data_IF_890259247960
#
_entry.id   IF_890259247960
#
_cell.length_a   1.000
_cell.length_b   1.000
_cell.length_c   1.000
_cell.angle_alpha   90.00
_cell.angle_beta   90.00
_cell.angle_gamma   90.00
#
_symmetry.space_group_name_H-M   'P 1'
#
loop_
_entity.id
_entity.type
_entity.pdbx_description
1 polymer ?
#
# COMPACT_ATOMS: atom_id res chain seq x y z
N UNK A 1 4.77 14.79 7.25
CA UNK A 1 5.19 14.76 8.49
C UNK A 1 6.80 14.87 7.91
N UNK A 2 7.71 14.24 7.38
CA UNK A 2 9.11 14.72 6.97
C UNK A 2 8.93 15.97 6.70
N UNK A 3 8.52 15.79 5.23
CA UNK A 3 8.86 17.44 4.41
C UNK A 3 8.48 18.54 5.44
N UNK A 4 7.36 18.78 6.26
CA UNK A 4 7.53 19.71 7.28
C UNK A 4 8.69 19.88 7.88
N UNK A 5 8.98 18.61 8.68
CA UNK A 5 10.59 18.87 9.65
C UNK A 5 11.68 18.55 9.13
N UNK A 6 11.38 18.55 7.72
CA UNK A 6 12.83 18.59 6.63
C UNK A 6 13.60 17.44 7.01
N UNK A 7 12.98 16.22 7.17
CA UNK A 7 13.55 15.19 7.91
C UNK A 7 13.50 14.09 6.70
N UNK A 8 15.12 13.49 6.19
CA UNK A 8 14.82 12.40 5.11
C UNK A 8 14.85 11.19 6.71
N UNK A 9 13.61 10.32 5.47
CA UNK A 9 13.54 9.05 6.14
C UNK A 9 14.51 7.84 5.89
N UNK A 10 15.16 7.08 6.66
CA UNK A 10 15.45 6.10 6.12
C UNK A 10 14.74 5.02 5.48
N UNK A 11 15.10 4.50 4.19
CA UNK A 11 14.76 3.50 3.33
C UNK A 11 13.77 2.91 3.96
N UNK A 12 13.82 1.60 4.93
CA UNK A 12 13.11 0.88 5.97
C UNK A 12 11.89 1.71 6.44
N UNK A 13 12.20 2.69 6.81
CA UNK A 13 10.97 4.44 7.51
C UNK A 13 9.53 4.10 6.86
N UNK A 14 10.75 4.70 5.14
CA UNK A 14 9.70 5.44 4.15
C UNK A 14 9.11 3.96 3.62
N UNK A 15 9.54 2.46 3.61
CA UNK A 15 8.77 1.66 3.10
C UNK A 15 7.37 1.25 3.84
N UNK A 16 7.88 1.33 4.96
CA UNK A 16 6.62 0.86 6.46
C UNK A 16 5.73 1.95 6.14
N UNK A 17 5.83 2.91 6.22
CA UNK A 17 5.01 4.28 6.04
C UNK A 17 3.95 3.87 4.59
N UNK A 18 4.66 3.44 3.31
CA UNK A 18 3.73 2.75 2.19
C UNK A 18 2.81 1.84 2.08
N UNK A 19 2.76 0.92 3.60
CA UNK A 19 2.12 0.04 3.45
C UNK A 19 0.73 0.49 3.95
N UNK A 20 0.83 1.43 5.36
CA UNK A 20 -0.23 2.11 5.95
C UNK A 20 -0.84 3.06 5.15
N UNK A 21 -0.44 3.83 4.21
CA UNK A 21 -0.98 4.90 2.66
C UNK A 21 -1.52 4.27 1.81
N UNK A 22 -1.03 2.38 1.34
CA UNK A 22 -1.87 2.38 0.14
C UNK A 22 -2.84 0.84 0.07
N UNK A 23 -2.85 0.33 1.44
CA UNK A 23 -3.55 -0.34 2.44
C UNK A 23 -5.12 0.17 1.57
N UNK A 24 -5.72 0.81 1.85
CA UNK A 24 -6.92 1.87 1.69
C UNK A 24 -7.38 1.80 0.26
N UNK A 25 -6.45 2.70 -0.68
CA UNK A 25 -6.62 2.65 -2.01
C UNK A 25 -6.51 1.31 -2.92
N UNK A 26 -5.83 0.49 -2.35
CA UNK A 26 -5.72 -0.82 -3.42
C UNK A 26 -7.13 -1.43 -3.05
N UNK A 27 -7.17 -1.75 -1.85
CA UNK A 27 -8.44 -2.42 -1.15
C UNK A 27 -9.92 -2.28 -1.55
N UNK A 28 -10.36 -0.86 -1.49
CA UNK A 28 -11.72 -0.38 -1.90
C UNK A 28 -12.01 -0.41 -3.37
N UNK A 29 -10.89 -0.12 -4.02
CA UNK A 29 -11.69 -1.02 -5.24
C UNK A 29 -11.59 -2.54 -5.93
N UNK A 30 -10.75 -3.22 -5.35
CA UNK A 30 -11.07 -4.63 -5.10
C UNK A 30 -11.92 -4.99 -4.37
N UNK A 31 -12.34 -5.00 -3.35
CA UNK A 31 -13.68 -5.16 -2.98
C UNK A 31 -14.66 -4.73 -3.77
N UNK A 32 -14.77 -3.30 -4.27
CA UNK A 32 -15.99 -2.74 -5.15
C UNK A 32 -16.34 -3.76 -6.08
N UNK A 33 -14.66 -4.05 -7.28
CA UNK A 33 -15.08 -4.61 -8.58
C UNK A 33 -14.87 -6.11 -8.23
N UNK A 34 -14.84 -6.78 -7.35
CA UNK A 34 -14.79 -8.13 -6.91
C UNK A 34 -15.79 -8.92 -5.71
N UNK A 35 -16.66 -7.62 -5.38
CA UNK A 35 -17.77 -7.82 -5.02
C UNK A 35 -18.81 -8.91 -4.87
N UNK A 36 -19.02 -9.95 -6.29
CA UNK A 36 -19.68 -11.15 -6.26
C UNK A 36 -19.28 -11.86 -5.16
N UNK A 37 -19.53 -11.52 -3.95
CA UNK A 37 -19.54 -13.00 -3.14
C UNK A 37 -18.41 -12.52 -1.88
N UNK A 38 -17.25 -11.79 -1.89
CA UNK A 38 -16.60 -12.15 -1.07
C UNK A 38 -17.03 -11.63 0.89
N UNK A 39 -16.44 -12.59 1.48
CA UNK A 39 -16.79 -12.82 2.89
C UNK A 39 -15.54 -12.37 3.70
N UNK A 40 -16.53 -11.04 4.64
CA UNK A 40 -15.90 -10.50 5.65
C UNK A 40 -14.10 -11.08 6.23
N UNK A 41 -14.54 -12.31 6.12
CA UNK A 41 -13.54 -13.43 6.99
C UNK A 41 -12.55 -13.62 5.41
N UNK A 42 -12.47 -13.32 4.56
CA UNK A 42 -12.04 -13.29 3.39
C UNK A 42 -10.72 -12.00 3.11
N UNK A 43 -11.58 -10.95 3.93
CA UNK A 43 -11.25 -9.47 3.59
C UNK A 43 -9.99 -9.01 5.18
N UNK A 44 -10.87 -9.76 5.81
CA UNK A 44 -9.89 -9.85 7.14
C UNK A 44 -8.33 -10.48 7.13
N UNK A 45 -8.73 -11.46 5.95
CA UNK A 45 -7.37 -12.53 5.95
C UNK A 45 -6.46 -11.79 4.71
N UNK A 46 -7.14 -11.06 3.89
CA UNK A 46 -6.02 -10.58 2.70
C UNK A 46 -5.79 -8.94 3.47
N UNK A 47 -6.70 -8.56 4.69
CA UNK A 47 -5.62 -7.44 5.42
C UNK A 47 -4.72 -8.11 6.17
N UNK A 48 -4.96 -9.12 6.98
CA UNK A 48 -3.89 -9.40 8.25
C UNK A 48 -2.91 -10.47 7.47
N UNK A 49 -2.96 -10.93 6.42
CA UNK A 49 -1.76 -12.41 5.47
C UNK A 49 -1.00 -11.74 4.32
N UNK A 50 -1.77 -10.45 3.84
CA UNK A 50 -1.46 -10.17 2.18
C UNK A 50 0.15 -9.57 2.51
N UNK A 51 1.14 -10.43 2.47
CA UNK A 51 2.34 -10.34 1.87
C UNK A 51 1.83 -9.36 0.20
N UNK A 52 0.92 -9.98 -0.40
CA UNK A 52 0.95 -9.40 -1.81
C UNK A 52 0.02 -7.56 -2.15
N UNK A 53 -0.72 -7.50 -1.24
CA UNK A 53 -0.55 -6.05 -1.28
C UNK A 53 0.10 -5.17 -0.43
N UNK A 54 1.17 -6.03 0.24
CA UNK A 54 2.31 -5.01 0.91
C UNK A 54 3.49 -4.80 -0.43
N UNK A 55 3.50 -6.15 -1.46
CA UNK A 55 4.42 -6.53 -2.39
C UNK A 55 4.13 -5.23 -3.40
N UNK A 56 2.68 -5.62 -3.65
CA UNK A 56 1.51 -4.69 -4.92
C UNK A 56 1.85 -3.34 -4.57
N UNK A 57 1.88 -2.68 -3.46
CA UNK A 57 1.60 -1.23 -2.89
C UNK A 57 2.91 -0.89 -3.13
N UNK A 58 4.49 -1.99 -2.95
CA UNK A 58 5.45 -0.97 -3.00
C UNK A 58 5.88 -1.14 -4.20
N UNK A 59 5.75 -1.97 -5.02
CA UNK A 59 5.57 -2.02 -6.88
C UNK A 59 4.93 -0.81 -7.24
N UNK A 60 4.06 -0.39 -7.23
CA UNK A 60 3.44 0.61 -7.32
C UNK A 60 3.84 2.09 -6.73
N UNK A 61 4.46 2.25 -6.23
CA UNK A 61 4.95 3.22 -5.45
C UNK A 61 6.32 3.98 -6.07
N UNK A 62 7.52 2.26 -5.73
CA UNK A 62 8.63 2.69 -6.12
C UNK A 62 8.51 3.40 -7.85
N UNK A 63 7.65 2.41 -8.69
CA UNK A 63 7.58 2.72 -10.03
C UNK A 63 7.13 4.07 -10.26
N UNK A 64 6.59 4.81 -9.40
CA UNK A 64 6.13 5.63 -9.72
C UNK A 64 7.23 7.09 -9.03
N UNK A 65 8.39 6.34 -8.25
CA UNK A 65 9.06 7.31 -7.28
C UNK A 65 10.02 7.42 -8.43
N UNK A 66 10.51 6.67 -9.47
CA UNK A 66 11.14 6.20 -10.36
C UNK A 66 11.15 7.35 -11.61
N UNK A 67 9.85 7.50 -11.91
CA UNK A 67 9.00 7.90 -13.20
C UNK A 67 9.29 9.66 -12.65
N UNK A 68 9.23 9.98 -11.36
CA UNK A 68 9.34 11.75 -10.60
C UNK A 68 10.64 11.64 -10.39
N UNK A 69 11.25 10.99 -10.66
CA UNK A 69 13.27 11.21 -10.26
C UNK A 69 14.35 11.22 -11.78
N UNK A 70 13.31 10.79 -12.60
CA UNK A 70 14.16 11.06 -14.39
C UNK A 70 13.66 12.22 -14.86
#
# INVERSE_FOLDING_TARGET
RWHCARQTPRLEEYLSNIWAAMTGPILLPAYFLLSQNIEEQAIRQLLSESNIINLSSMIVRLSADLQRSG
#
